data_IF_312767109549
#
_entry.id   IF_312767109549
#
_cell.length_a   1.000
_cell.length_b   1.000
_cell.length_c   1.000
_cell.angle_alpha   90.00
_cell.angle_beta   90.00
_cell.angle_gamma   90.00
#
_symmetry.space_group_name_H-M   'P 1'
#
loop_
_entity.id
_entity.type
_entity.pdbx_description
1 polymer ?
#
# COMPACT_ATOMS: atom_id res chain seq x y z
N UNK A 1 -17.53 -4.49 -12.47
CA UNK A 1 -17.05 -5.67 -12.59
C UNK A 1 -15.63 -5.31 -13.59
N UNK A 2 -16.19 -5.43 -14.91
CA UNK A 2 -15.39 -5.69 -15.95
C UNK A 2 -14.11 -3.90 -15.58
N UNK A 3 -15.46 -3.07 -16.14
CA UNK A 3 -14.94 -2.06 -16.08
C UNK A 3 -13.41 -1.45 -14.67
N UNK A 4 -13.65 -2.25 -13.36
CA UNK A 4 -12.91 -1.91 -12.31
C UNK A 4 -11.82 -3.00 -12.95
N UNK A 5 -11.62 -4.01 -13.57
CA UNK A 5 -10.41 -4.67 -14.09
C UNK A 5 -9.88 -3.66 -15.54
N UNK A 6 -10.32 -3.07 -16.21
CA UNK A 6 -9.63 -2.41 -16.97
C UNK A 6 -9.31 -1.06 -16.39
N UNK A 7 -9.69 -0.38 -15.79
CA UNK A 7 -9.15 0.75 -14.82
C UNK A 7 -8.06 0.38 -14.14
N UNK A 8 -8.00 -1.00 -13.53
CA UNK A 8 -6.68 -1.56 -12.91
C UNK A 8 -5.62 -1.26 -13.53
N UNK A 9 -5.87 -1.89 -14.70
CA UNK A 9 -4.97 -2.28 -16.21
C UNK A 9 -4.28 -0.89 -16.81
N UNK A 10 -4.88 0.09 -16.69
CA UNK A 10 -4.69 1.32 -17.48
C UNK A 10 -3.69 2.07 -16.24
N UNK A 11 -4.21 1.96 -14.87
CA UNK A 11 -3.01 2.32 -13.78
C UNK A 11 -2.12 1.90 -13.51
N UNK A 12 -1.92 0.15 -14.23
CA UNK A 12 -0.74 -0.41 -14.39
C UNK A 12 0.43 -0.09 -15.02
N UNK A 13 -0.10 0.31 -16.70
CA UNK A 13 0.41 0.50 -17.29
C UNK A 13 0.63 1.73 -17.39
N UNK A 14 0.53 2.99 -16.74
CA UNK A 14 0.31 4.07 -16.33
C UNK A 14 1.71 4.69 -15.62
N UNK A 15 2.01 3.81 -14.69
CA UNK A 15 2.90 3.30 -13.47
C UNK A 15 4.22 3.17 -14.09
N UNK A 16 3.77 1.91 -14.85
CA UNK A 16 5.02 1.05 -15.40
C UNK A 16 5.77 1.94 -16.84
N UNK A 17 5.05 2.68 -17.68
CA UNK A 17 5.32 3.77 -18.48
C UNK A 17 5.90 5.09 -17.42
N UNK A 18 5.73 5.22 -16.53
CA UNK A 18 6.49 6.23 -16.10
C UNK A 18 7.69 6.03 -15.03
N UNK A 19 7.64 4.53 -14.82
CA UNK A 19 8.95 4.43 -14.26
C UNK A 19 9.87 3.82 -15.81
N UNK A 20 9.86 3.55 -16.47
CA UNK A 20 10.61 3.39 -17.81
C UNK A 20 10.84 3.88 -18.42
N UNK A 21 10.66 5.71 -18.38
CA UNK A 21 10.89 6.66 -18.41
C UNK A 21 11.32 7.51 -17.62
N UNK A 22 12.05 6.74 -16.60
CA UNK A 22 12.04 7.42 -15.66
C UNK A 22 14.35 7.54 -15.36
N UNK A 23 14.44 8.92 -15.08
CA UNK A 23 15.88 8.96 -15.19
C UNK A 23 17.28 7.83 -14.40
N UNK A 24 17.77 7.08 -15.40
CA UNK A 24 18.76 6.33 -14.98
C UNK A 24 19.80 6.73 -13.44
N UNK A 25 20.39 7.81 -13.83
CA UNK A 25 21.10 8.57 -12.46
C UNK A 25 20.19 8.64 -11.37
N UNK A 26 18.89 8.60 -11.37
CA UNK A 26 18.46 8.68 -9.97
C UNK A 26 17.34 7.35 -9.80
N UNK A 27 17.86 6.46 -10.29
CA UNK A 27 17.22 5.14 -9.99
C UNK A 27 17.85 4.56 -8.58
N UNK A 28 19.27 5.09 -8.14
CA UNK A 28 19.58 4.68 -6.77
C UNK A 28 18.86 5.02 -5.54
N UNK A 29 18.49 6.39 -5.87
CA UNK A 29 17.59 6.87 -4.57
C UNK A 29 16.67 6.46 -4.40
N UNK A 30 15.98 6.48 -6.07
CA UNK A 30 14.44 5.48 -6.06
C UNK A 30 14.41 4.04 -5.09
N UNK A 31 15.40 3.34 -5.55
CA UNK A 31 15.50 2.01 -4.56
C UNK A 31 16.12 1.99 -2.94
N UNK A 32 16.70 3.18 -3.10
CA UNK A 32 17.23 3.58 -1.72
C UNK A 32 15.80 3.57 -0.47
N UNK A 33 15.29 4.53 -0.87
CA UNK A 33 13.65 5.26 -0.22
C UNK A 33 12.95 4.30 -0.79
N UNK A 34 12.77 2.89 -1.52
CA UNK A 34 11.50 1.97 -1.08
C UNK A 34 12.05 0.86 -0.27
N UNK A 35 13.35 0.63 -0.19
CA UNK A 35 13.72 -0.24 0.45
C UNK A 35 13.60 0.28 2.01
N UNK A 36 13.49 1.57 2.07
CA UNK A 36 13.43 2.41 3.64
C UNK A 36 11.88 2.28 3.55
N UNK A 37 10.75 2.52 2.71
CA UNK A 37 9.38 2.19 2.79
C UNK A 37 9.30 0.98 2.66
N UNK A 38 9.39 -0.08 2.44
CA UNK A 38 9.45 -1.69 2.69
C UNK A 38 9.67 -1.78 4.24
N UNK A 39 11.06 -1.44 4.17
CA UNK A 39 11.43 -1.75 5.79
C UNK A 39 10.69 -1.37 6.87
N UNK A 40 10.22 0.15 7.01
CA UNK A 40 9.11 0.72 7.61
C UNK A 40 7.59 0.02 7.49
N UNK A 41 7.02 -0.34 6.66
CA UNK A 41 5.97 -1.32 6.56
C UNK A 41 5.88 -2.50 7.36
N UNK A 42 7.38 -2.99 7.29
CA UNK A 42 7.29 -4.69 7.82
C UNK A 42 7.39 -4.44 9.66
N UNK A 43 8.61 -3.40 9.89
CA UNK A 43 8.14 -2.79 11.00
C UNK A 43 6.77 -2.44 11.89
N UNK A 44 6.26 -1.63 11.44
CA UNK A 44 4.94 -1.33 11.57
C UNK A 44 3.84 -2.39 11.77
N UNK A 45 4.21 -3.20 10.80
CA UNK A 45 3.27 -4.91 10.56
C UNK A 45 4.04 -5.57 11.88
N UNK A 46 5.08 -5.47 12.31
CA UNK A 46 5.41 -6.46 13.01
C UNK A 46 4.89 -6.12 14.59
N UNK A 47 4.46 -4.57 14.85
CA UNK A 47 4.72 -4.20 15.86
C UNK A 47 2.58 -4.52 16.64
N UNK A 48 1.63 -4.65 15.54
CA UNK A 48 0.49 -4.72 15.27
C UNK A 48 0.24 -6.15 15.43
N UNK A 49 1.28 -7.18 14.97
CA UNK A 49 0.99 -8.54 14.56
C UNK A 49 1.22 -9.22 16.17
N UNK A 50 1.80 -8.53 17.12
CA UNK A 50 1.52 -8.89 18.45
C UNK A 50 0.32 -9.22 19.08
N UNK A 51 -0.53 -8.19 18.21
CA UNK A 51 -1.95 -8.32 18.83
C UNK A 51 -3.17 -8.91 17.91
N UNK A 52 -2.93 -9.65 16.68
CA UNK A 52 -3.57 -10.15 15.78
C UNK A 52 -4.36 -9.52 14.97
N UNK A 53 -3.68 -8.40 14.22
CA UNK A 53 -4.17 -7.31 13.72
C UNK A 53 -4.65 -7.72 12.11
N UNK A 54 -4.38 -9.03 11.63
CA UNK A 54 -4.32 -9.54 10.51
C UNK A 54 -5.56 -10.66 10.33
N UNK A 55 -6.12 -11.16 11.41
CA UNK A 55 -7.22 -11.45 11.91
C UNK A 55 -8.30 -10.95 12.20
N UNK A 56 -7.99 -9.90 12.88
CA UNK A 56 -9.37 -8.76 12.96
C UNK A 56 -9.65 -8.47 11.59
N UNK A 57 -8.91 -8.11 10.83
CA UNK A 57 -9.20 -7.56 9.88
C UNK A 57 -9.77 -8.25 8.46
N UNK A 58 -9.69 -9.50 8.58
CA UNK A 58 -9.78 -10.54 8.33
C UNK A 58 -11.50 -10.83 8.61
N UNK A 59 -11.95 -10.93 9.82
CA UNK A 59 -12.97 -10.71 10.21
C UNK A 59 -14.22 -9.71 10.37
N UNK A 60 -13.70 -8.67 10.18
CA UNK A 60 -14.41 -7.29 9.81
C UNK A 60 -14.71 -7.33 8.05
N UNK A 61 -13.89 -8.39 7.19
CA UNK A 61 -13.82 -8.73 5.95
C UNK A 61 -12.78 -7.25 5.09
N UNK A 62 -12.35 -6.82 5.84
CA UNK A 62 -11.49 -5.29 5.48
C UNK A 62 -12.74 -4.06 5.33
N UNK A 63 -13.55 -4.48 6.23
CA UNK A 63 -14.42 -2.79 5.70
C UNK A 63 -13.82 -1.38 5.85
N UNK A 64 -12.81 -1.07 6.53
CA UNK A 64 -12.52 -0.05 6.52
C UNK A 64 -11.51 0.14 5.32
N UNK A 65 -10.93 -1.05 4.36
CA UNK A 65 -10.27 -0.71 3.51
C UNK A 65 -11.83 -0.28 1.96
N UNK A 66 -12.65 -1.14 2.05
CA UNK A 66 -13.99 -0.65 1.36
C UNK A 66 -14.93 0.41 1.84
N UNK A 67 -14.56 1.10 3.17
CA UNK A 67 -14.94 2.37 3.14
C UNK A 67 -14.47 3.24 2.72
N UNK A 68 -12.98 2.94 2.83
CA UNK A 68 -11.68 3.63 1.55
C UNK A 68 -11.82 3.09 0.18
N UNK A 69 -12.65 2.50 -0.48
CA UNK A 69 -12.58 1.86 -1.80
C UNK A 69 -11.57 2.31 -2.67
N UNK A 70 -10.43 1.25 -2.28
CA UNK A 70 -9.32 0.59 -2.86
C UNK A 70 -8.21 1.06 -3.28
N UNK A 71 -7.59 1.61 -2.35
CA UNK A 71 -6.40 2.93 -2.43
C UNK A 71 -4.76 1.83 -2.10
N UNK A 72 -4.76 0.99 -2.93
CA UNK A 72 -3.42 0.74 -3.65
C UNK A 72 -2.39 2.47 -4.34
N UNK A 73 -1.99 2.81 -3.72
CA UNK A 73 -1.19 3.77 -4.45
C UNK A 73 -0.21 3.69 -5.94
N UNK A 74 -0.10 5.07 -6.25
CA UNK A 74 0.80 4.53 -7.75
C UNK A 74 2.19 4.38 -7.09
N UNK A 75 2.43 4.76 -6.04
CA UNK A 75 4.02 4.18 -5.47
C UNK A 75 3.85 2.97 -4.28
N UNK A 76 2.81 2.79 -4.38
CA UNK A 76 2.76 1.07 -4.13
C UNK A 76 3.30 0.75 -5.03
N UNK A 77 2.37 0.65 -5.93
CA UNK A 77 2.58 0.01 -7.42
C UNK A 77 3.98 -0.03 -8.02
N UNK A 78 4.31 1.38 -7.92
CA UNK A 78 5.56 1.79 -8.20
C UNK A 78 6.99 0.23 -7.63
N UNK A 79 6.73 0.57 -6.27
CA UNK A 79 7.84 -0.01 -5.44
C UNK A 79 7.59 -1.66 -5.62
N UNK A 80 6.49 -1.98 -5.79
CA UNK A 80 5.45 -3.60 -6.25
C UNK A 80 6.64 -3.88 -7.96
N UNK A 81 6.81 -3.16 -8.64
CA UNK A 81 7.17 -3.73 -9.89
C UNK A 81 8.88 -2.73 -10.09
N UNK A 82 9.37 -2.32 -9.34
CA UNK A 82 11.00 -1.83 -9.18
C UNK A 82 11.56 -3.26 -8.63
N UNK A 83 10.67 -4.09 -7.63
CA UNK A 83 11.67 -5.20 -7.51
C UNK A 83 11.10 -6.28 -8.25
N UNK A 84 10.08 -6.05 -9.88
CA UNK A 84 10.36 -7.09 -10.48
C UNK A 84 9.72 -8.00 -10.47
N UNK A 85 8.47 -7.70 -9.50
CA UNK A 85 7.43 -8.68 -8.56
C UNK A 85 6.28 -9.64 -9.76
N UNK A 86 6.03 -10.44 -9.69
CA UNK A 86 4.24 -10.15 -10.14
C UNK A 86 3.33 -10.33 -9.68
N UNK A 87 2.73 -9.22 -10.60
CA UNK A 87 1.37 -8.42 -10.12
C UNK A 87 0.54 -9.57 -9.88
N UNK A 88 -0.08 -9.31 -8.87
CA UNK A 88 -1.68 -9.72 -8.46
C UNK A 88 -2.68 -9.39 -8.92
N UNK A 89 -3.68 -10.44 -9.15
CA UNK A 89 -4.96 -9.97 -9.92
C UNK A 89 -5.86 -9.43 -8.84
N UNK A 90 -6.71 -8.35 -8.53
CA UNK A 90 -7.38 -8.02 -7.99
C UNK A 90 -8.90 -8.70 -7.96
N UNK A 91 -9.48 -8.86 -6.97
CA UNK A 91 -10.65 -9.79 -6.80
C UNK A 91 -11.59 -8.87 -6.83
N UNK A 92 -12.64 -7.60 -7.67
CA UNK A 92 -13.24 -6.86 -7.53
C UNK A 92 -14.86 -7.32 -7.54
N UNK A 93 -14.74 -8.62 -7.90
CA UNK A 93 -16.08 -9.62 -7.58
C UNK A 93 -16.46 -9.67 -6.10
N UNK A 94 -15.67 -9.70 -5.21
CA UNK A 94 -15.89 -11.03 -3.96
C UNK A 94 -16.60 -9.90 -3.37
N UNK A 95 -16.98 -8.86 -3.21
CA UNK A 95 -18.01 -8.65 -2.43
C UNK A 95 -17.13 -7.97 -0.54
N UNK A 96 -15.71 -8.05 -0.96
CA UNK A 96 -15.05 -7.34 0.22
C UNK A 96 -14.15 -6.96 -0.38
N UNK A 97 -12.86 -6.71 0.85
CA UNK A 97 -11.56 -5.97 -0.28
C UNK A 97 -10.88 -7.22 -1.68
N UNK A 98 -10.41 -5.98 -2.61
CA UNK A 98 -10.09 -6.93 -4.07
C UNK A 98 -8.87 -7.42 -3.58
N UNK A 99 -8.22 -6.97 -2.58
CA UNK A 99 -6.86 -7.53 -2.21
C UNK A 99 -6.77 -8.74 -1.49
N UNK A 100 -7.82 -9.44 -0.78
CA UNK A 100 -8.35 -10.02 0.34
C UNK A 100 -8.87 -11.55 -0.09
N UNK A 101 -8.07 -12.56 -0.37
CA UNK A 101 -7.95 -13.95 -0.76
C UNK A 101 -8.52 -14.83 0.12
N UNK A 102 -8.84 -15.89 0.19
CA UNK A 102 -9.16 -16.98 1.34
C UNK A 102 -8.30 -17.12 2.11
N UNK A 103 -7.08 -17.25 1.67
CA UNK A 103 -5.89 -17.26 2.27
C UNK A 103 -5.16 -16.53 2.93
N UNK A 104 -5.90 -15.02 2.45
CA UNK A 104 -5.22 -13.82 3.65
C UNK A 104 -4.98 -12.56 2.26
N UNK A 105 -4.15 -12.21 2.84
CA UNK A 105 -4.02 -10.71 1.73
C UNK A 105 -2.73 -10.83 0.32
N UNK A 106 -3.30 -10.89 -0.61
CA UNK A 106 -2.58 -11.09 -2.15
C UNK A 106 -1.15 -10.07 -1.91
N UNK A 107 -1.55 -9.46 -1.11
CA UNK A 107 0.19 -8.35 -1.11
C UNK A 107 0.86 -9.02 0.37
N UNK A 108 2.28 -9.36 0.09
CA UNK A 108 2.98 -9.10 1.04
C UNK A 108 3.24 -7.97 1.97
N UNK A 109 3.44 -7.97 3.42
CA UNK A 109 3.36 -6.79 4.21
C UNK A 109 3.95 -5.42 3.58
N UNK A 110 5.74 -5.54 3.63
CA UNK A 110 6.08 -4.29 2.89
C UNK A 110 5.28 -3.85 1.52
N UNK A 111 4.85 -4.46 0.91
CA UNK A 111 4.05 -3.53 -0.57
C UNK A 111 2.57 -3.53 0.05
N UNK A 112 1.85 -4.01 1.37
CA UNK A 112 0.22 -3.73 1.52
C UNK A 112 0.50 -1.96 1.43
N UNK A 113 -0.73 -0.89 1.00
CA UNK A 113 -1.06 0.18 0.81
C UNK A 113 -0.41 1.08 2.18
N UNK A 114 -0.08 2.11 2.03
CA UNK A 114 -0.38 3.10 3.39
C UNK A 114 -1.15 2.78 4.46
N UNK A 115 -2.49 3.05 4.19
CA UNK A 115 -3.40 2.76 4.91
C UNK A 115 -3.89 1.40 5.35
N UNK A 116 -3.28 0.07 4.78
CA UNK A 116 -3.25 -1.05 5.03
C UNK A 116 -2.14 -1.29 6.47
N UNK A 117 -1.14 -0.52 6.62
CA UNK A 117 -0.45 -0.57 7.59
C UNK A 117 -0.08 0.52 8.33
N UNK A 118 -0.72 1.47 8.44
CA UNK A 118 -0.83 2.77 9.28
C UNK A 118 -2.07 2.89 9.69
N UNK A 119 -3.26 1.82 9.97
CA UNK A 119 -4.91 1.89 10.15
C UNK A 119 -4.64 1.31 11.13
N UNK A 120 -4.68 1.45 12.06
CA UNK A 120 -5.20 0.54 13.47
C UNK A 120 -6.78 1.16 13.60
N UNK A 121 -7.62 0.38 13.48
CA UNK A 121 -9.04 0.09 14.79
C UNK A 121 -8.71 0.70 15.79
N UNK A 122 -9.91 0.91 16.88
CA UNK A 122 -9.68 1.79 18.58
C UNK A 122 -9.42 -0.07 19.03
N UNK A 123 -9.97 -0.71 18.48
CA UNK A 123 -9.81 -2.74 19.17
C UNK A 123 -8.14 -2.80 18.93
N UNK A 124 -7.28 -2.18 17.74
CA UNK A 124 -6.30 -2.52 17.84
C UNK A 124 -5.26 -1.97 18.90
N UNK A 125 -5.54 -0.17 18.81
CA UNK A 125 -4.68 0.10 19.36
C UNK A 125 -5.20 0.39 21.13
N UNK A 126 -5.80 -0.54 21.61
CA UNK A 126 -6.51 -0.35 22.81
C UNK A 126 -5.95 -1.57 23.52
N UNK A 127 -4.80 -2.51 22.37
CA UNK A 127 -4.36 -3.55 22.69
C UNK A 127 -2.84 -3.66 22.64
N UNK A 128 -2.54 -2.65 21.43
CA UNK A 128 -0.93 -2.28 21.80
C UNK A 128 0.14 -1.54 23.29
N UNK A 129 0.84 -2.19 23.56
CA UNK A 129 1.38 -1.63 25.03
C UNK A 129 1.88 -0.29 24.58
N UNK A 130 1.79 0.54 25.81
CA UNK A 130 2.17 2.39 25.32
C UNK A 130 3.43 2.72 24.51
N UNK A 131 4.61 1.72 24.15
CA UNK A 131 5.69 1.54 24.26
C UNK A 131 5.58 1.44 22.38
N UNK A 132 4.62 0.28 21.92
CA UNK A 132 4.46 0.07 20.51
C UNK A 132 3.30 1.04 19.83
N UNK A 133 2.73 1.47 20.36
CA UNK A 133 1.92 2.31 20.04
C UNK A 133 2.64 3.82 19.53
N UNK A 134 3.21 4.45 20.33
CA UNK A 134 4.32 5.21 20.26
C UNK A 134 5.20 5.00 19.38
N UNK A 135 6.35 3.67 19.26
CA UNK A 135 6.85 3.25 17.76
C UNK A 135 6.29 3.25 17.01
N UNK A 136 4.41 2.74 16.88
CA UNK A 136 3.96 3.00 15.81
C UNK A 136 3.23 4.36 15.19
N UNK A 137 3.30 5.12 15.80
CA UNK A 137 2.77 6.54 15.55
C UNK A 137 4.36 6.96 14.86
N UNK A 138 5.60 6.46 15.29
CA UNK A 138 6.97 7.72 14.82
C UNK A 138 6.80 6.45 13.31
N UNK A 139 7.35 5.42 13.66
CA UNK A 139 7.24 5.02 12.15
C UNK A 139 5.94 5.25 11.15
N UNK A 140 4.82 5.70 11.60
CA UNK A 140 3.89 6.04 10.45
C UNK A 140 4.16 7.40 9.89
N UNK A 141 5.04 8.65 11.14
CA UNK A 141 5.44 9.81 10.35
C UNK A 141 6.61 9.52 9.61
N UNK A 142 7.50 8.88 9.79
CA UNK A 142 8.50 8.37 8.62
C UNK A 142 8.14 7.71 7.93
N UNK A 143 7.01 6.75 7.71
CA UNK A 143 6.77 6.66 6.53
C UNK A 143 5.96 7.85 5.43
N UNK A 144 5.30 8.46 6.36
CA UNK A 144 4.66 9.51 5.37
C UNK A 144 5.41 9.97 4.76
N UNK A 145 6.56 10.35 5.54
CA UNK A 145 7.76 11.75 4.59
C UNK A 145 8.55 10.79 3.62
N UNK A 146 8.43 9.19 3.64
CA UNK A 146 9.56 8.28 2.43
C UNK A 146 8.40 8.31 1.83
N UNK A 147 7.06 8.25 1.75
CA UNK A 147 5.74 8.90 0.96
C UNK A 147 5.98 10.25 -0.25
N UNK A 148 6.27 11.31 0.53
CA UNK A 148 6.30 12.20 0.06
C UNK A 148 7.51 12.82 -0.25
N UNK A 149 8.80 12.05 -0.75
CA UNK A 149 10.26 11.75 -0.70
C UNK A 149 10.25 11.33 -2.35
N UNK A 150 9.58 9.85 -2.03
CA UNK A 150 8.93 9.28 -3.38
C UNK A 150 8.58 9.97 -4.69
N UNK A 151 7.51 10.66 -4.08
CA UNK A 151 6.36 11.45 -4.71
C UNK A 151 7.05 12.80 -5.55
N UNK A 152 8.53 13.64 -4.89
CA UNK A 152 8.90 14.32 -5.11
C UNK A 152 9.88 14.36 -6.62
N UNK A 153 10.38 12.69 -6.33
CA UNK A 153 11.01 12.62 -7.27
C UNK A 153 10.40 12.01 -9.11
N UNK A 154 9.02 12.50 -8.82
CA UNK A 154 8.73 12.20 -10.34
C UNK A 154 7.97 13.79 -10.61
N UNK A 155 8.11 14.44 -11.72
CA UNK A 155 7.24 15.67 -12.59
C UNK A 155 5.78 15.21 -12.19
N UNK A 156 4.88 16.52 -12.34
CA UNK A 156 3.51 16.73 -12.88
C UNK A 156 2.55 15.70 -12.26
N UNK A 157 3.08 15.48 -10.73
CA UNK A 157 1.76 14.69 -9.80
C UNK A 157 1.31 13.29 -10.26
N UNK A 158 2.62 12.85 -11.48
CA UNK A 158 2.30 11.31 -12.15
C UNK A 158 2.09 9.94 -10.93
N UNK A 159 2.87 10.47 -9.70
CA UNK A 159 3.12 9.25 -8.68
C UNK A 159 2.15 9.92 -7.72
N UNK A 160 1.03 10.47 -7.35
CA UNK A 160 -0.15 11.01 -6.87
C UNK A 160 -1.84 9.60 -6.71
N UNK A 161 -1.97 9.89 -5.55
CA UNK A 161 -3.42 9.39 -5.62
C UNK A 161 -2.94 7.91 -5.58
N UNK A 162 -4.76 7.08 -5.88
CA UNK A 162 -4.79 6.02 -6.09
C UNK A 162 -4.58 5.37 -7.55
N UNK A 163 -4.47 4.46 -7.97
CA UNK A 163 -4.72 3.36 -8.71
C UNK A 163 -5.70 3.71 -9.55
N UNK A 164 -6.65 3.47 -8.84
CA UNK A 164 -8.19 3.65 -9.45
C UNK A 164 -9.06 5.11 -8.98
N UNK A 165 -8.31 6.29 -9.22
CA UNK A 165 -9.05 7.35 -8.52
C UNK A 165 -10.06 8.02 -9.38
N UNK A 166 -9.64 7.49 -10.90
CA UNK A 166 -10.51 8.20 -11.92
C UNK A 166 -11.27 7.19 -11.86
N UNK A 167 -12.04 6.32 -11.80
CA UNK A 167 -13.06 5.37 -11.40
C UNK A 167 -14.51 5.77 -11.58
N UNK A 168 -15.59 6.21 -11.74
CA UNK A 168 -16.20 6.88 -11.16
C UNK A 168 -16.96 5.48 -10.39
N UNK A 169 -17.60 5.96 -9.26
CA UNK A 169 -17.91 5.06 -7.68
C UNK A 169 -19.02 4.37 -8.12
#
# INVERSE_FOLDING_TARGET
MKELGAHWQDGVREVERVLEGFPEERLPRLRELADQLKALKSKLQELVSAVEAGSHCAACGGACCVAGKFHVSRVDLLVYLLDRLSLFEPLFGNGLCPYLAPDGCLMPAAYRPFNCITFNCELIEDRLAEADRTAFYQGERELTRCYAEIRSLFPGRSMHGAVLADCPA
#
